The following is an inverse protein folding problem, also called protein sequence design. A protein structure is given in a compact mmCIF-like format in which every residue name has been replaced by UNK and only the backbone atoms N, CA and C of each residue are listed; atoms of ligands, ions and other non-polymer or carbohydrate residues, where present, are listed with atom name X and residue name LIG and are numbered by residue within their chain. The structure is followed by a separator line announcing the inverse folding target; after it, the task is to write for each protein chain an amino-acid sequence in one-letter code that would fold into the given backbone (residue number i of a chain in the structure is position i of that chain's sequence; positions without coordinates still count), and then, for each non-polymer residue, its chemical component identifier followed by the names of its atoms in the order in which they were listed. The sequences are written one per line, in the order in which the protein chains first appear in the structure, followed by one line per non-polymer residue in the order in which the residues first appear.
data_IF_363939763608
#
_entry.id   IF_363939763608
#
_cell.length_a   1.000
_cell.length_b   1.000
_cell.length_c   1.000
_cell.angle_alpha   90.00
_cell.angle_beta   90.00
_cell.angle_gamma   90.00
#
_symmetry.space_group_name_H-M   'P 1'
#
loop_
_entity.id
_entity.type
_entity.pdbx_description
1 polymer ?
#
# COMPACT_ATOMS: atom_id res chain seq x y z
N UNK A 1 16.80 -10.36 -7.72
CA UNK A 1 16.55 -9.35 -8.43
C UNK A 1 15.57 -8.71 -7.93
N UNK A 2 15.66 -7.92 -6.61
CA UNK A 2 14.67 -6.93 -5.90
C UNK A 2 13.64 -6.13 -7.27
N UNK A 3 12.34 -6.73 -7.23
CA UNK A 3 11.34 -6.15 -8.54
C UNK A 3 10.86 -4.85 -8.04
N UNK A 4 10.83 -4.17 -9.69
CA UNK A 4 10.75 -2.87 -9.81
C UNK A 4 9.25 -2.31 -9.20
N UNK A 5 8.58 -3.22 -9.01
CA UNK A 5 7.30 -2.66 -7.86
C UNK A 5 7.08 -2.67 -6.37
N UNK A 6 8.49 -3.53 -5.54
CA UNK A 6 9.01 -3.56 -4.74
C UNK A 6 9.23 -1.93 -3.90
N UNK A 7 8.47 -1.91 -2.41
CA UNK A 7 8.11 -1.06 -1.72
C UNK A 7 10.35 -0.54 -1.38
N UNK A 8 10.11 1.05 -1.50
CA UNK A 8 11.92 0.85 -0.39
C UNK A 8 11.55 0.68 0.71
N UNK A 9 12.17 0.33 1.71
CA UNK A 9 13.18 0.24 2.67
C UNK A 9 13.78 0.55 3.31
N UNK A 10 14.08 2.19 3.53
CA UNK A 10 15.09 3.14 3.56
C UNK A 10 14.63 3.55 4.48
N UNK A 11 15.16 3.91 5.65
CA UNK A 11 15.28 5.13 6.88
C UNK A 11 14.31 6.13 6.30
N UNK A 12 13.66 6.56 7.12
CA UNK A 12 12.90 8.02 7.06
C UNK A 12 12.09 8.12 8.12
N UNK A 13 11.71 9.47 8.04
CA UNK A 13 10.76 10.36 9.31
C UNK A 13 9.34 10.40 8.43
N UNK A 14 8.43 10.08 9.09
CA UNK A 14 7.00 10.50 8.48
C UNK A 14 6.96 12.12 8.22
N UNK A 15 6.88 12.66 7.17
CA UNK A 15 6.25 13.74 7.02
C UNK A 15 4.62 13.81 7.04
N UNK A 16 4.20 15.30 8.04
CA UNK A 16 3.34 15.63 8.33
C UNK A 16 1.94 14.91 8.76
N UNK A 17 0.70 14.42 9.41
CA UNK A 17 0.38 13.99 10.03
C UNK A 17 0.11 12.47 9.91
N UNK A 18 0.21 11.81 10.97
CA UNK A 18 0.28 10.01 10.86
C UNK A 18 -1.26 9.76 11.30
N UNK A 19 -2.11 9.89 10.87
CA UNK A 19 -3.24 9.36 10.95
C UNK A 19 -3.33 7.76 11.23
N UNK A 20 -2.99 6.91 10.46
CA UNK A 20 -2.23 5.39 10.14
C UNK A 20 -1.23 4.82 10.54
N UNK A 21 -0.73 5.14 12.01
CA UNK A 21 0.36 4.30 12.58
C UNK A 21 0.32 2.92 12.14
N UNK A 22 1.64 2.07 11.88
CA UNK A 22 1.93 0.92 12.15
C UNK A 22 1.42 0.22 13.65
N UNK A 23 1.16 -0.59 13.71
CA UNK A 23 0.61 -1.40 14.90
C UNK A 23 1.18 -2.76 15.09
N UNK A 24 2.51 -2.59 15.73
CA UNK A 24 3.42 -3.20 16.15
C UNK A 24 3.70 -3.84 16.91
N UNK A 25 2.75 -4.70 18.03
CA UNK A 25 2.89 -5.41 19.46
C UNK A 25 3.11 -6.43 19.82
N UNK A 26 3.15 -7.09 18.50
CA UNK A 26 3.77 -8.75 18.60
C UNK A 26 4.64 -9.57 17.79
N UNK A 27 5.65 -9.35 18.52
CA UNK A 27 7.31 -9.92 17.78
C UNK A 27 7.14 -11.24 17.05
N UNK A 28 6.80 -12.17 17.93
CA UNK A 28 6.47 -13.75 17.20
C UNK A 28 5.43 -13.60 16.12
N UNK A 29 4.67 -12.63 16.03
CA UNK A 29 3.82 -12.52 14.79
C UNK A 29 4.92 -11.90 13.65
N UNK A 30 5.86 -11.16 13.67
CA UNK A 30 6.68 -10.57 12.99
C UNK A 30 7.88 -11.90 12.31
N UNK A 31 8.26 -12.43 13.22
CA UNK A 31 9.30 -13.44 13.23
C UNK A 31 8.53 -14.77 12.55
N UNK A 32 7.29 -15.06 12.56
CA UNK A 32 6.53 -16.30 12.04
C UNK A 32 6.55 -15.74 10.76
N UNK A 33 6.07 -14.44 10.01
CA UNK A 33 5.69 -14.34 8.98
C UNK A 33 6.89 -13.83 8.26
N UNK A 34 8.15 -13.55 8.84
CA UNK A 34 9.63 -12.83 8.12
C UNK A 34 9.19 -11.69 8.14
N UNK A 35 8.50 -11.00 8.99
CA UNK A 35 7.62 -9.38 8.55
C UNK A 35 9.30 -8.36 8.09
N UNK A 36 9.38 -7.55 7.76
CA UNK A 36 10.34 -6.37 7.87
C UNK A 36 9.71 -5.02 6.87
N UNK A 37 10.53 -4.19 7.61
CA UNK A 37 11.23 -3.98 8.97
C UNK A 37 10.26 -4.07 10.72
N UNK A 38 11.23 -4.72 11.30
CA UNK A 38 10.13 -5.48 12.31
C UNK A 38 10.68 -4.50 13.37
N UNK A 39 9.29 -4.11 14.29
CA UNK A 39 8.87 -3.19 15.37
C UNK A 39 9.67 -1.74 15.10
N UNK A 40 9.94 -1.30 13.93
CA UNK A 40 10.53 -0.06 13.34
C UNK A 40 9.90 0.49 12.06
N UNK A 41 8.46 -0.14 11.97
CA UNK A 41 8.12 0.43 10.62
C UNK A 41 8.14 2.07 10.20
N UNK A 42 7.84 2.77 11.83
CA UNK A 42 7.61 3.95 12.01
C UNK A 42 9.01 5.07 11.21
N UNK A 43 10.03 4.08 11.60
CA UNK A 43 11.67 4.61 11.05
C UNK A 43 12.16 4.55 9.31
N UNK A 44 10.78 3.52 8.57
CA UNK A 44 11.12 3.28 7.75
C UNK A 44 9.51 3.88 6.62
N UNK A 45 9.16 5.24 6.92
CA UNK A 45 7.90 6.29 6.31
C UNK A 45 9.22 6.67 4.90
N UNK A 46 7.92 6.65 3.87
CA UNK A 46 8.44 6.85 2.48
C UNK A 46 7.72 7.81 1.93
N UNK A 47 7.89 8.63 1.42
CA UNK A 47 6.84 9.47 0.39
C UNK A 47 7.47 9.66 -1.05
N UNK A 48 6.76 8.94 -2.18
CA UNK A 48 6.53 8.99 -3.55
C UNK A 48 5.74 9.97 -3.67
N UNK A 49 6.13 10.91 -5.24
CA UNK A 49 5.46 11.48 -5.48
C UNK A 49 4.73 11.47 -6.62
N UNK A 50 3.64 11.76 -6.87
CA UNK A 50 2.47 10.98 -7.75
C UNK A 50 2.24 12.00 -9.10
N UNK A 51 3.52 12.03 -10.02
CA UNK A 51 3.66 12.64 -11.31
C UNK A 51 2.92 11.41 -12.18
N UNK A 52 1.70 12.03 -12.65
CA UNK A 52 0.64 11.42 -13.61
C UNK A 52 -0.02 12.38 -14.46
N UNK A 53 -0.07 12.26 -15.38
CA UNK A 53 -0.96 12.89 -16.41
C UNK A 53 -2.75 12.94 -16.07
N UNK A 54 -3.00 11.88 -15.43
CA UNK A 54 -4.32 11.47 -14.65
C UNK A 54 -4.30 12.42 -13.23
N UNK A 55 -5.23 12.69 -12.89
CA UNK A 55 -5.14 13.67 -11.74
C UNK A 55 -6.25 13.36 -10.72
N UNK A 56 -6.64 11.90 -11.06
CA UNK A 56 -7.74 11.61 -10.19
C UNK A 56 -7.40 11.79 -8.21
N UNK A 57 -6.29 10.75 -8.17
CA UNK A 57 -5.39 10.78 -6.91
C UNK A 57 -5.61 12.73 -6.42
N UNK A 58 -5.18 13.76 -7.08
CA UNK A 58 -5.24 14.92 -6.89
C UNK A 58 -6.34 15.82 -6.69
N UNK A 59 -7.01 15.14 -7.75
CA UNK A 59 -8.56 15.99 -7.30
C UNK A 59 -9.37 15.33 -6.06
N UNK A 60 -9.07 13.63 -5.62
CA UNK A 60 -9.72 13.13 -4.70
C UNK A 60 -9.18 13.81 -3.24
N UNK A 61 -8.11 13.66 -3.43
CA UNK A 61 -7.45 14.09 -1.91
C UNK A 61 -6.53 15.35 -1.69
N UNK A 62 -6.60 16.44 -2.85
CA UNK A 62 -5.79 17.41 -2.74
C UNK A 62 -3.86 17.20 -2.69
N UNK A 63 -3.51 16.19 -2.97
CA UNK A 63 -2.02 15.64 -2.63
C UNK A 63 -1.45 15.31 -4.32
N UNK A 64 -0.04 15.74 -4.63
CA UNK A 64 0.85 15.07 -5.26
C UNK A 64 1.38 14.34 -4.99
N UNK A 65 1.81 13.67 -4.07
CA UNK A 65 2.30 12.69 -3.02
C UNK A 65 1.56 11.77 -2.16
N UNK A 66 2.25 10.79 -2.34
CA UNK A 66 1.93 9.12 -1.55
C UNK A 66 3.14 9.60 -0.28
N UNK A 67 2.32 9.32 1.16
CA UNK A 67 3.47 9.28 2.46
C UNK A 67 2.69 8.47 2.71
N UNK A 68 3.94 7.11 2.85
CA UNK A 68 3.70 5.66 3.40
C UNK A 68 4.39 5.01 4.25
N UNK A 69 3.62 4.13 4.80
CA UNK A 69 4.76 3.09 5.64
C UNK A 69 4.63 1.73 4.72
N UNK A 70 5.71 0.68 4.92
CA UNK A 70 5.15 -0.57 4.19
C UNK A 70 5.92 -1.77 5.10
N UNK A 71 5.46 -2.47 4.94
CA UNK A 71 6.09 -3.99 5.12
C UNK A 71 6.08 -5.21 4.05
N UNK A 72 7.43 -5.97 4.17
CA UNK A 72 7.47 -7.38 3.81
C UNK A 72 6.91 -8.41 4.21
N UNK A 73 6.55 -9.31 3.91
CA UNK A 73 6.00 -10.51 4.56
C UNK A 73 6.32 -11.66 3.85
N UNK A 74 6.78 -13.22 4.24
CA UNK A 74 6.72 -14.07 3.39
C UNK A 74 5.33 -14.74 3.03
N UNK A 75 4.94 -14.91 2.24
CA UNK A 75 3.56 -15.84 1.73
C UNK A 75 3.92 -17.20 0.76
N UNK A 76 3.70 -18.77 1.09
CA UNK A 76 4.21 -19.48 0.46
C UNK A 76 5.35 -19.39 -0.23
N UNK A 77 6.43 -19.12 0.76
CA UNK A 77 7.59 -19.31 0.19
C UNK A 77 8.57 -17.73 -1.01
N UNK A 78 6.87 -16.83 -1.21
CA UNK A 78 7.65 -16.09 -1.88
C UNK A 78 6.79 -14.70 -1.10
N UNK A 79 7.91 -13.13 -1.45
CA UNK A 79 7.97 -12.12 -1.00
C UNK A 79 6.65 -11.39 -1.22
N UNK A 80 6.07 -10.74 -0.29
CA UNK A 80 4.73 -10.01 -0.17
C UNK A 80 4.60 -8.63 -0.07
N UNK A 81 4.24 -7.60 -0.40
CA UNK A 81 4.01 -6.15 -0.03
C UNK A 81 3.11 -5.78 0.39
N UNK A 82 2.30 -4.96 1.71
CA UNK A 82 1.74 -3.96 2.17
C UNK A 82 2.45 -2.76 2.22
N UNK A 83 1.46 -1.80 1.76
CA UNK A 83 1.57 -0.65 1.46
C UNK A 83 0.61 -0.05 1.66
N UNK A 84 0.49 0.98 2.90
CA UNK A 84 -0.09 2.41 2.97
C UNK A 84 -0.04 3.51 3.11
N UNK A 85 -1.03 4.46 2.65
CA UNK A 85 -0.76 5.93 2.89
C UNK A 85 -1.34 6.73 4.09
N UNK A 86 -0.59 6.80 5.06
CA UNK A 86 -0.72 7.07 6.22
C UNK A 86 -1.63 8.20 7.18
N UNK A 87 -1.41 8.88 6.15
CA UNK A 87 -2.34 10.08 6.11
C UNK A 87 -3.78 9.76 5.72
N UNK A 88 -4.52 9.15 4.80
CA UNK A 88 -5.57 8.87 4.24
C UNK A 88 -5.71 7.44 4.70
N UNK A 89 -5.15 6.36 4.94
CA UNK A 89 -5.24 5.42 5.72
C UNK A 89 -6.16 4.33 4.12
N UNK A 90 -5.68 4.66 3.31
CA UNK A 90 -5.61 3.93 1.70
C UNK A 90 -4.41 2.67 1.90
N UNK A 91 -4.46 1.48 1.23
CA UNK A 91 -4.09 0.07 1.48
C UNK A 91 -4.18 -0.14 -0.29
N UNK A 92 -2.37 -0.34 -0.58
CA UNK A 92 -2.34 -0.81 -2.10
C UNK A 92 -3.14 -2.22 -2.40
N UNK A 93 -4.00 -2.49 -2.52
CA UNK A 93 -3.96 -4.22 -2.75
C UNK A 93 -3.39 -5.38 -3.25
N UNK A 94 -2.76 -4.68 -4.29
CA UNK A 94 -2.58 -5.83 -5.52
C UNK A 94 -1.59 -7.03 -5.11
N UNK A 95 -0.96 -6.89 -3.93
CA UNK A 95 -0.20 -8.18 -3.15
C UNK A 95 -1.64 -8.94 -2.56
N UNK A 96 -2.22 -8.56 -2.00
CA UNK A 96 -3.58 -9.32 -0.99
C UNK A 96 -4.36 -10.08 -2.20
N UNK A 97 -4.59 -9.48 -3.41
CA UNK A 97 -4.89 -10.30 -4.50
C UNK A 97 -4.03 -11.37 -5.06
N UNK A 98 -3.07 -10.94 -4.90
CA UNK A 98 -1.74 -12.12 -5.48
C UNK A 98 -1.89 -13.12 -4.43
N UNK A 99 -1.74 -12.75 -3.33
CA UNK A 99 -2.18 -13.99 -2.18
C UNK A 99 -2.74 -15.03 -2.47
N UNK A 100 -4.01 -14.50 -2.56
CA UNK A 100 -5.04 -15.32 -3.37
C UNK A 100 -5.07 -16.05 -4.44
N UNK A 101 -4.32 -15.93 -5.45
CA UNK A 101 -4.13 -16.08 -6.68
C UNK A 101 -5.06 -15.90 -7.55
N UNK A 102 -5.52 -14.66 -7.65
CA UNK A 102 -6.05 -13.62 -8.18
C UNK A 102 -5.62 -13.67 -9.17
N UNK A 103 -6.05 -13.17 -10.52
CA UNK A 103 -5.58 -12.77 -11.79
C UNK A 103 -5.41 -11.21 -11.15
N UNK A 104 -4.42 -10.35 -12.16
CA UNK A 104 -3.69 -9.04 -11.86
C UNK A 104 -5.52 -8.27 -12.38
N UNK A 105 -5.94 -8.32 -13.61
CA UNK A 105 -7.58 -8.05 -13.50
C UNK A 105 -8.74 -8.02 -12.39
N UNK A 106 -8.38 -9.12 -11.25
CA UNK A 106 -9.24 -9.23 -9.97
C UNK A 106 -9.73 -7.61 -9.35
N UNK A 107 -8.76 -7.05 -9.35
CA UNK A 107 -8.98 -6.01 -8.11
C UNK A 107 -9.88 -4.63 -9.04
N UNK A 108 -9.74 -4.89 -10.26
CA UNK A 108 -10.79 -3.86 -11.23
C UNK A 108 -12.09 -4.51 -11.54
N UNK A 109 -12.36 -5.85 -11.61
CA UNK A 109 -13.36 -6.52 -11.55
C UNK A 109 -14.64 -6.58 -10.79
N UNK A 110 -13.71 -6.45 -9.36
CA UNK A 110 -14.18 -6.34 -7.71
C UNK A 110 -14.99 -5.19 -7.84
N UNK A 111 -14.00 -3.93 -8.16
CA UNK A 111 -14.44 -2.65 -8.02
C UNK A 111 -15.70 -2.33 -8.82
N UNK A 112 -16.04 -2.93 -10.04
CA UNK A 112 -16.28 -2.74 -10.77
C UNK A 112 -17.86 -3.19 -10.65
N UNK A 113 -17.63 -4.18 -9.59
CA UNK A 113 -18.91 -4.96 -9.14
C UNK A 113 -19.61 -4.32 -7.97
N UNK A 114 -19.08 -3.27 -7.59
CA UNK A 114 -18.99 -2.79 -6.17
C UNK A 114 -18.63 -0.59 -6.38
N UNK A 115 -20.06 -0.31 -6.70
CA UNK A 115 -19.29 1.68 -7.07
C UNK A 115 -19.41 2.18 -6.16
N UNK A 116 -19.82 1.87 -4.78
CA UNK A 116 -19.27 2.60 -3.68
C UNK A 116 -18.37 2.79 -3.33
N UNK A 117 -17.83 1.21 -3.45
CA UNK A 117 -16.56 1.13 -3.04
C UNK A 117 -15.25 1.97 -4.24
N UNK A 118 -15.66 1.70 -5.55
CA UNK A 118 -15.00 2.07 -6.45
C UNK A 118 -14.88 3.56 -6.64
N UNK A 119 -15.73 4.41 -5.78
CA UNK A 119 -15.63 6.29 -5.75
C UNK A 119 -14.80 6.37 -4.47
N UNK A 120 -14.68 5.52 -3.51
CA UNK A 120 -13.90 5.93 -2.43
C UNK A 120 -12.16 5.03 -2.72
N UNK A 121 -11.93 4.46 -4.06
CA UNK A 121 -10.75 3.89 -4.15
C UNK A 121 -9.87 4.65 -5.58
N UNK A 122 -9.03 4.37 -5.81
CA UNK A 122 -8.58 5.11 -7.07
C UNK A 122 -7.33 4.32 -7.21
N UNK A 123 -6.91 4.18 -8.75
CA UNK A 123 -6.36 3.66 -9.44
C UNK A 123 -4.89 4.30 -10.08
N UNK A 124 -3.65 4.11 -9.70
CA UNK A 124 -2.54 4.64 -9.55
C UNK A 124 -2.09 3.76 -10.74
N UNK A 125 -1.70 4.42 -11.83
CA UNK A 125 -1.04 4.71 -13.24
C UNK A 125 0.00 5.60 -13.58
N UNK A 126 0.80 4.80 -14.27
CA UNK A 126 2.14 6.23 -14.13
C UNK A 126 2.91 6.29 -12.90
N UNK A 127 4.12 7.12 -12.75
CA UNK A 127 5.11 7.52 -11.88
C UNK A 127 5.10 6.23 -11.18
N UNK A 128 5.92 6.37 -9.78
CA UNK A 128 6.69 5.14 -9.17
C UNK A 128 5.76 4.08 -9.20
N UNK A 129 6.57 2.90 -9.55
CA UNK A 129 6.14 1.62 -9.96
C UNK A 129 5.78 0.56 -8.59
N UNK A 130 6.24 1.31 -7.52
CA UNK A 130 5.77 1.05 -5.63
C UNK A 130 4.59 1.45 -5.78
N UNK A 131 4.35 1.99 -6.45
CA UNK A 131 2.90 3.20 -5.78
C UNK A 131 1.70 2.73 -7.00
N UNK A 132 1.99 1.99 -8.15
CA UNK A 132 0.70 1.72 -9.19
C UNK A 132 0.12 0.77 -8.55
N UNK A 133 -1.10 0.33 -9.19
CA UNK A 133 -2.43 -0.25 -8.60
C UNK A 133 -3.42 0.45 -7.93
N UNK A 134 -4.66 -0.27 -7.69
CA UNK A 134 -5.82 0.01 -6.77
C UNK A 134 -5.46 0.44 -5.05
N UNK A 135 -5.81 1.51 -4.74
CA UNK A 135 -5.77 1.82 -3.30
C UNK A 135 -7.08 1.65 -2.81
N UNK A 136 -7.40 1.23 -1.23
CA UNK A 136 -8.70 0.90 -1.32
C UNK A 136 -8.63 1.25 0.36
N UNK A 137 -9.81 2.04 1.12
CA UNK A 137 -9.64 2.14 2.50
C UNK A 137 -9.80 1.01 3.09
N UNK A 138 -8.60 1.20 4.53
CA UNK A 138 -8.46 0.44 6.06
C UNK A 138 -9.66 -0.15 5.83
N UNK A 139 -10.85 -0.12 5.73
CA UNK A 139 -11.68 -0.59 6.54
C UNK A 139 -12.70 -1.55 5.82
N UNK A 140 -12.47 -1.24 4.15
CA UNK A 140 -12.68 -1.92 3.07
C UNK A 140 -11.89 -2.91 2.73
N UNK A 141 -10.96 -2.82 3.16
CA UNK A 141 -9.77 -3.71 2.78
C UNK A 141 -9.54 -5.07 4.05
N UNK A 142 -9.68 -4.17 5.11
CA UNK A 142 -10.07 -5.29 6.44
C UNK A 142 -11.62 -6.37 6.33
N UNK A 143 -12.76 -5.55 6.07
CA UNK A 143 -13.87 -6.38 5.78
C UNK A 143 -13.98 -7.72 5.01
#
# INVERSE_FOLDING_TARGET
KRGKDTPKFEPGTPQGPVNYPPYETCAEFYEEHCIYPQGKLMDYAHTYLYRSDKREFNDKTGRDDFRVFAYQFLWRGVARYVLWDYISGRIRVTHLFKCNNLAKTAPKKFLDANPGLKDLSYNITGGTLATQGYWMPFECVKA
#
